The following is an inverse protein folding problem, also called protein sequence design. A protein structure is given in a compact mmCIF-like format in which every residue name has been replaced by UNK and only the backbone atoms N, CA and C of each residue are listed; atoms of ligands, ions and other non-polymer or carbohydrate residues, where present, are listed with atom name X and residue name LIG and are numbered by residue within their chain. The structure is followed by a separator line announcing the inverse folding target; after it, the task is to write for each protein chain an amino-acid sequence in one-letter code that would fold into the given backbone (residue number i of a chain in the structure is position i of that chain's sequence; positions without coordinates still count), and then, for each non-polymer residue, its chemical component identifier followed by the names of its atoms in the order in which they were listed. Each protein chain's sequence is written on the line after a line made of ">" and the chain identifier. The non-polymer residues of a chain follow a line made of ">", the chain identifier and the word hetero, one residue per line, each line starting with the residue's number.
data_IF_067886099526
#
_entry.id   IF_067886099526
#
_cell.length_a   1.000
_cell.length_b   1.000
_cell.length_c   1.000
_cell.angle_alpha   90.00
_cell.angle_beta   90.00
_cell.angle_gamma   90.00
#
_symmetry.space_group_name_H-M   'P 1'
#
loop_
_entity.id
_entity.type
_entity.pdbx_description
1 polymer ?
#
# COMPACT_ATOMS: atom_id res chain seq x y z
N UNK A 1 -14.17 4.32 10.64
CA UNK A 1 -12.57 4.44 11.00
C UNK A 1 -12.07 4.76 10.12
N UNK A 2 -10.91 5.73 9.81
CA UNK A 2 -10.14 6.24 8.80
C UNK A 2 -8.48 7.12 9.41
N UNK A 3 -8.17 5.98 10.17
CA UNK A 3 -7.15 6.88 11.59
C UNK A 3 -7.45 7.28 12.24
N UNK A 4 -8.89 6.91 12.90
CA UNK A 4 -9.43 7.72 14.11
C UNK A 4 -9.39 6.69 15.41
N UNK A 5 -8.86 5.39 15.32
CA UNK A 5 -9.09 4.43 16.47
C UNK A 5 -8.54 3.13 16.16
N UNK A 6 -8.29 2.02 16.92
CA UNK A 6 -8.17 0.66 16.46
C UNK A 6 -9.14 -0.38 15.57
N UNK A 7 -8.72 -1.20 14.78
CA UNK A 7 -9.88 -2.19 14.32
C UNK A 7 -9.93 -2.83 15.75
N UNK A 8 -11.42 -3.41 15.89
CA UNK A 8 -11.95 -3.88 16.80
C UNK A 8 -12.84 -4.74 16.16
N UNK A 9 -13.48 -5.74 16.63
CA UNK A 9 -14.95 -6.74 16.22
C UNK A 9 -15.98 -6.15 16.07
N UNK A 10 -15.99 -4.80 17.15
CA UNK A 10 -17.24 -3.57 17.01
C UNK A 10 -16.85 -2.34 16.12
N UNK A 11 -15.68 -1.84 16.13
CA UNK A 11 -15.77 -0.73 15.06
C UNK A 11 -16.69 -0.11 14.27
N UNK A 12 -16.62 1.03 14.74
CA UNK A 12 -18.06 1.73 13.64
C UNK A 12 -16.90 1.90 12.38
N UNK A 13 -17.36 1.93 11.32
CA UNK A 13 -16.65 1.86 10.03
C UNK A 13 -17.00 3.20 9.63
N UNK A 14 -16.07 4.12 8.44
CA UNK A 14 -16.78 4.61 7.73
C UNK A 14 -17.79 4.36 6.62
N UNK A 15 -18.20 5.25 5.68
CA UNK A 15 -19.50 5.02 4.33
C UNK A 15 -18.38 4.65 3.41
N UNK A 16 -16.86 5.00 3.51
CA UNK A 16 -16.40 5.32 2.30
C UNK A 16 -14.81 4.49 2.75
N UNK A 17 -14.82 3.21 2.02
CA UNK A 17 -13.53 2.23 2.24
C UNK A 17 -12.60 3.05 1.33
N UNK A 18 -12.20 4.03 0.31
CA UNK A 18 -11.65 3.98 -0.37
C UNK A 18 -11.16 5.32 -0.21
N UNK A 19 -11.94 6.05 0.56
CA UNK A 19 -11.52 7.59 0.76
C UNK A 19 -10.60 8.37 1.47
N UNK A 20 -10.15 7.18 2.37
CA UNK A 20 -9.45 7.40 3.74
C UNK A 20 -8.23 6.44 3.10
N UNK A 21 -6.58 7.23 3.83
CA UNK A 21 -5.04 6.53 3.51
C UNK A 21 -5.14 5.29 4.84
N UNK A 22 -5.66 5.16 5.56
CA UNK A 22 -5.51 4.38 6.47
C UNK A 22 -6.65 3.29 6.87
N UNK A 23 -6.90 2.34 7.44
CA UNK A 23 -8.56 1.86 7.69
C UNK A 23 -8.47 1.70 9.50
N UNK A 24 -7.08 1.85 10.13
CA UNK A 24 -7.19 2.24 11.51
C UNK A 24 -5.74 3.19 11.51
N UNK A 25 -5.26 2.96 12.94
CA UNK A 25 -4.90 4.41 13.42
C UNK A 25 -3.19 3.74 13.56
N UNK A 26 -3.28 2.78 12.61
CA UNK A 26 -1.49 2.15 12.20
C UNK A 26 -1.74 0.72 11.18
N UNK A 27 -3.11 0.56 10.28
CA UNK A 27 -3.15 0.14 9.03
C UNK A 27 -3.45 0.84 8.20
N UNK A 28 -2.62 0.61 6.83
CA UNK A 28 -2.99 1.18 5.64
C UNK A 28 -4.22 0.52 5.32
N UNK A 29 -5.46 1.34 4.65
CA UNK A 29 -6.43 1.14 3.85
C UNK A 29 -6.12 0.03 2.78
N UNK A 30 -7.02 -0.98 2.35
CA UNK A 30 -7.06 -1.48 0.79
C UNK A 30 -6.67 -0.80 -0.27
N UNK A 31 -6.96 0.26 -0.49
CA UNK A 31 -6.41 1.10 -1.63
C UNK A 31 -4.93 1.86 -1.15
N UNK A 32 -4.82 2.06 -0.66
CA UNK A 32 -3.01 3.01 -0.23
C UNK A 32 -2.70 1.16 -0.15
N UNK A 33 -3.29 0.40 0.11
CA UNK A 33 -1.81 -0.82 0.03
C UNK A 33 -1.87 -1.66 -1.55
N UNK A 34 -3.02 -1.80 -2.17
CA UNK A 34 -2.92 -1.38 -3.13
C UNK A 34 -1.90 -0.57 -4.72
N UNK A 35 -2.07 0.66 -3.97
CA UNK A 35 -0.91 1.86 -4.58
C UNK A 35 0.07 1.72 -4.23
N UNK A 36 0.44 1.30 -2.99
CA UNK A 36 1.96 0.89 -2.52
C UNK A 36 2.47 -0.48 -3.17
N UNK A 37 1.59 -1.17 -3.31
CA UNK A 37 1.85 -2.60 -4.16
C UNK A 37 2.75 -2.10 -5.54
N UNK A 38 1.78 -1.54 -6.15
CA UNK A 38 2.13 -0.69 -7.47
C UNK A 38 2.74 -0.52 -7.62
N UNK A 39 3.73 0.89 -6.82
CA UNK A 39 4.68 1.55 -6.52
C UNK A 39 5.70 1.00 -6.54
N UNK A 40 6.13 -0.14 -5.46
CA UNK A 40 6.75 -1.33 -5.54
C UNK A 40 7.14 -2.51 -7.17
N UNK A 41 6.14 -2.05 -7.30
CA UNK A 41 6.60 -3.29 -8.20
C UNK A 41 7.10 -2.69 -9.60
N UNK A 42 6.05 -1.41 -10.40
CA UNK A 42 6.75 -0.42 -11.33
C UNK A 42 6.88 0.66 -11.28
N UNK A 43 6.71 1.07 -9.97
CA UNK A 43 6.62 2.66 -9.92
C UNK A 43 8.24 3.75 -10.11
N UNK A 44 8.12 5.00 -9.71
CA UNK A 44 9.52 5.45 -10.40
C UNK A 44 10.23 5.11 -9.24
N UNK A 45 11.32 5.39 -9.78
CA UNK A 45 12.81 4.66 -9.02
C UNK A 45 12.85 5.82 -7.65
N UNK A 46 12.40 7.00 -7.55
CA UNK A 46 12.33 7.31 -6.46
C UNK A 46 11.42 7.13 -5.08
N UNK A 47 10.54 6.11 -5.33
CA UNK A 47 9.60 5.04 -4.53
C UNK A 47 10.49 3.84 -4.30
N UNK A 48 11.20 3.44 -4.69
CA UNK A 48 11.95 2.20 -4.61
C UNK A 48 13.58 1.91 -5.47
N UNK A 49 13.82 2.29 -4.87
CA UNK A 49 15.89 2.68 -5.01
C UNK A 49 16.50 1.56 -4.79
N UNK A 50 17.40 0.97 -5.08
CA UNK A 50 17.70 1.37 -6.70
C UNK A 50 17.28 0.36 -8.21
N UNK A 51 15.83 -0.32 -7.81
CA UNK A 51 15.52 -1.34 -8.93
C UNK A 51 14.26 -1.53 -8.32
N UNK A 52 12.97 -0.97 -8.65
CA UNK A 52 11.92 -1.83 -8.95
C UNK A 52 11.47 -3.32 -9.15
N UNK A 53 10.34 -4.41 -8.34
CA UNK A 53 10.42 -5.60 -8.19
C UNK A 53 10.92 -5.98 -9.73
N UNK A 54 9.99 -5.18 -10.86
CA UNK A 54 10.03 -5.81 -12.57
C UNK A 54 11.18 -5.48 -12.70
N UNK A 55 12.55 -4.62 -12.46
CA UNK A 55 13.61 -4.68 -12.44
C UNK A 55 14.42 -5.86 -11.94
N UNK A 56 14.65 -6.08 -10.80
CA UNK A 56 15.20 -7.01 -10.13
C UNK A 56 14.87 -8.51 -10.60
N UNK A 57 13.42 -8.23 -10.65
CA UNK A 57 13.53 -9.74 -11.70
C UNK A 57 14.09 -9.99 -13.18
N UNK A 58 13.86 -8.85 -14.13
CA UNK A 58 14.42 -8.23 -14.93
C UNK A 58 15.62 -8.82 -15.28
N UNK A 59 16.58 -8.45 -14.35
CA UNK A 59 18.45 -8.51 -13.94
C UNK A 59 18.28 -9.89 -14.05
N UNK A 60 17.61 -10.14 -12.70
CA UNK A 60 18.14 -11.92 -12.72
C UNK A 60 17.95 -12.71 -13.63
N UNK A 61 17.14 -12.57 -14.76
CA UNK A 61 16.74 -13.63 -15.63
C UNK A 61 17.97 -12.87 -16.88
N UNK A 62 18.74 -12.16 -16.78
CA UNK A 62 19.93 -12.11 -18.17
C UNK A 62 21.33 -12.10 -17.25
N UNK A 63 21.08 -12.74 -16.09
CA UNK A 63 22.51 -12.92 -15.66
C UNK A 63 22.71 -14.47 -15.52
#
# INVERSE_FOLDING_TARGET
>A
MGAEDDCLPNSTLCTDHEGFLFWDHVHPSQRSAQLTAATFYDGMSHFTTPFNFKQLVAKKMTD
#
